data_IF_427898370773
#
_entry.id   IF_427898370773
#
_cell.length_a   1.000
_cell.length_b   1.000
_cell.length_c   1.000
_cell.angle_alpha   90.00
_cell.angle_beta   90.00
_cell.angle_gamma   90.00
#
_symmetry.space_group_name_H-M   'P 1'
#
loop_
_entity.id
_entity.type
_entity.pdbx_description
1 polymer ?
#
# COMPACT_ATOMS: atom_id res chain seq x y z
N UNK A 1 -14.60 -27.66 -19.28
CA UNK A 1 -14.35 -26.29 -18.96
C UNK A 1 -13.62 -25.13 -18.84
N UNK A 2 -12.92 -24.79 -19.78
CA UNK A 2 -11.44 -23.83 -20.05
C UNK A 2 -11.21 -22.58 -19.28
N UNK A 3 -10.88 -22.79 -17.57
CA UNK A 3 -10.33 -21.93 -16.43
C UNK A 3 -9.52 -20.60 -17.40
N UNK A 4 -9.86 -19.76 -17.27
CA UNK A 4 -9.18 -18.45 -18.19
C UNK A 4 -8.17 -18.06 -16.88
N UNK A 5 -7.39 -17.87 -16.32
CA UNK A 5 -6.78 -17.64 -15.03
C UNK A 5 -6.34 -16.09 -15.15
N UNK A 6 -6.02 -15.79 -16.83
CA UNK A 6 -5.84 -13.98 -16.62
C UNK A 6 -7.09 -13.33 -16.13
N UNK A 7 -8.57 -14.20 -17.32
CA UNK A 7 -9.72 -13.31 -17.20
C UNK A 7 -10.43 -13.54 -15.70
N UNK A 8 -9.93 -14.65 -14.65
CA UNK A 8 -10.48 -14.39 -13.34
C UNK A 8 -9.48 -14.34 -12.52
N UNK A 9 -8.48 -13.97 -12.63
CA UNK A 9 -7.80 -12.90 -11.73
C UNK A 9 -7.61 -11.62 -12.07
N UNK A 10 -8.44 -11.17 -13.25
CA UNK A 10 -8.70 -9.56 -13.60
C UNK A 10 -9.69 -9.12 -13.00
N UNK A 11 -11.04 -9.84 -12.92
CA UNK A 11 -12.11 -9.75 -12.52
C UNK A 11 -12.21 -9.92 -10.78
N UNK A 12 -11.79 -10.75 -10.18
CA UNK A 12 -11.61 -10.44 -9.38
C UNK A 12 -10.42 -9.64 -8.58
N UNK A 13 -9.35 -9.06 -9.13
CA UNK A 13 -8.62 -8.09 -8.86
C UNK A 13 -9.52 -6.55 -8.85
N UNK A 14 -10.38 -6.37 -9.72
CA UNK A 14 -11.34 -5.32 -10.22
C UNK A 14 -12.27 -5.46 -8.95
N UNK A 15 -12.94 -6.56 -8.68
CA UNK A 15 -14.11 -6.75 -7.86
C UNK A 15 -13.39 -6.27 -5.84
N UNK A 16 -11.82 -6.88 -5.70
CA UNK A 16 -11.52 -6.79 -4.56
C UNK A 16 -11.00 -5.02 -4.14
N UNK A 17 -10.32 -4.53 -5.79
CA UNK A 17 -10.04 -2.82 -5.42
C UNK A 17 -11.25 -1.96 -5.13
N UNK A 18 -12.58 -2.25 -5.93
CA UNK A 18 -13.46 -1.65 -5.33
C UNK A 18 -14.07 -1.89 -4.00
N UNK A 19 -13.95 -2.97 -3.52
CA UNK A 19 -14.17 -2.72 -1.45
C UNK A 19 -13.29 -2.04 -1.08
N UNK A 20 -11.56 -2.17 -1.82
CA UNK A 20 -10.62 -1.23 -0.69
C UNK A 20 -10.98 0.39 -1.30
N UNK A 21 -11.48 0.89 -2.63
CA UNK A 21 -12.15 2.02 -2.37
C UNK A 21 -13.00 2.29 -2.01
N UNK A 22 -14.07 2.11 -1.68
CA UNK A 22 -15.27 1.89 -0.60
C UNK A 22 -15.24 1.57 0.47
N UNK A 23 -13.90 1.22 1.01
CA UNK A 23 -13.77 0.98 2.47
C UNK A 23 -13.07 2.12 3.28
N UNK A 24 -14.00 3.30 3.62
CA UNK A 24 -13.04 4.47 4.15
C UNK A 24 -12.11 4.44 5.79
N UNK A 25 -12.23 3.12 5.95
CA UNK A 25 -11.26 2.48 7.13
C UNK A 25 -10.13 1.98 6.41
N UNK A 26 -10.13 2.11 5.09
CA UNK A 26 -8.88 1.42 4.53
C UNK A 26 -8.03 2.37 4.42
N UNK A 27 -8.86 3.33 3.88
CA UNK A 27 -8.24 4.82 2.87
C UNK A 27 -7.48 5.37 4.31
N UNK A 28 -8.53 6.05 5.47
CA UNK A 28 -8.01 6.33 6.83
C UNK A 28 -6.80 5.55 7.11
N UNK A 29 -6.62 4.22 7.49
CA UNK A 29 -5.72 3.42 7.93
C UNK A 29 -4.24 3.38 7.30
N UNK A 30 -4.59 3.20 5.69
CA UNK A 30 -3.81 2.79 4.69
C UNK A 30 -2.88 4.40 4.54
N UNK A 31 -3.62 4.93 4.57
CA UNK A 31 -2.74 6.41 3.89
C UNK A 31 -3.14 8.07 4.70
N UNK A 32 -4.11 8.13 5.37
CA UNK A 32 -4.19 8.92 6.57
C UNK A 32 -3.75 8.58 7.75
N UNK A 33 -3.67 8.15 8.49
CA UNK A 33 -2.74 7.79 9.59
C UNK A 33 -1.29 7.80 9.32
N UNK A 34 -0.69 7.10 8.53
CA UNK A 34 0.39 7.51 8.01
C UNK A 34 0.93 9.01 7.82
N UNK A 35 0.08 9.55 7.04
CA UNK A 35 0.25 11.50 6.58
C UNK A 35 0.07 12.22 7.70
N UNK A 36 -0.87 11.76 8.53
CA UNK A 36 -1.02 12.62 9.68
C UNK A 36 0.36 12.18 10.30
N UNK A 37 0.70 10.81 10.87
CA UNK A 37 1.84 10.95 11.15
C UNK A 37 3.22 11.77 10.92
N UNK A 38 3.12 11.77 9.98
CA UNK A 38 4.13 12.05 8.74
C UNK A 38 4.08 13.80 9.44
N UNK A 39 3.01 14.66 9.43
CA UNK A 39 2.78 15.81 9.68
C UNK A 39 2.81 16.46 11.08
N UNK A 40 2.81 15.42 12.15
CA UNK A 40 2.63 15.24 13.31
C UNK A 40 4.01 15.72 13.88
N UNK A 41 5.03 14.48 13.00
CA UNK A 41 6.39 14.40 13.49
C UNK A 41 7.04 16.02 12.62
N UNK A 42 6.81 16.00 11.52
CA UNK A 42 7.50 17.22 11.00
C UNK A 42 6.78 18.64 11.77
N UNK A 43 5.67 19.19 11.74
CA UNK A 43 5.46 20.29 12.37
C UNK A 43 5.21 20.47 14.02
N UNK A 44 5.08 19.25 15.04
CA UNK A 44 4.87 19.64 16.17
C UNK A 44 6.40 18.88 17.04
N UNK A 45 7.29 18.19 16.32
CA UNK A 45 8.36 17.63 17.15
C UNK A 45 9.86 17.73 16.46
N UNK A 46 9.42 18.44 15.24
CA UNK A 46 10.75 18.91 14.37
C UNK A 46 11.33 19.94 14.97
N UNK A 47 10.72 20.85 15.64
CA UNK A 47 11.34 22.00 16.20
C UNK A 47 12.14 21.02 17.80
N UNK A 48 11.95 19.85 18.16
CA UNK A 48 12.60 19.25 19.23
C UNK A 48 13.36 18.11 18.90
N UNK A 49 13.86 18.16 17.62
CA UNK A 49 14.56 16.79 17.16
C UNK A 49 15.95 17.46 16.33
N UNK A 50 16.84 17.54 16.99
CA UNK A 50 18.07 18.01 15.71
C UNK A 50 18.97 16.98 14.71
N UNK A 51 18.30 17.34 13.47
CA UNK A 51 18.63 16.14 12.32
C UNK A 51 20.23 17.09 11.86
N UNK A 52 21.28 17.83 12.59
CA UNK A 52 22.02 18.29 11.91
C UNK A 52 21.82 18.94 10.90
N UNK A 53 22.46 18.68 9.61
CA UNK A 53 22.58 19.59 8.31
C UNK A 53 21.14 18.67 7.38
N UNK A 54 20.66 17.60 7.89
CA UNK A 54 19.74 17.29 6.91
C UNK A 54 18.21 17.90 7.28
N UNK A 55 17.23 18.45 6.28
CA UNK A 55 16.37 18.44 6.30
C UNK A 55 15.29 17.43 7.56
N UNK A 56 14.50 17.54 8.42
CA UNK A 56 13.84 16.58 9.03
C UNK A 56 12.84 15.79 8.40
N UNK A 57 12.40 16.64 7.46
CA UNK A 57 11.26 15.78 6.65
C UNK A 57 11.91 14.55 5.52
N UNK A 58 13.31 15.07 4.83
CA UNK A 58 14.24 13.78 4.28
C UNK A 58 14.34 12.75 5.00
N UNK A 59 15.03 12.77 6.28
CA UNK A 59 15.29 11.56 7.64
C UNK A 59 13.81 10.99 8.01
N UNK A 60 13.30 11.48 7.45
CA UNK A 60 11.61 10.51 8.66
C UNK A 60 11.20 10.62 7.21
N UNK A 61 10.97 10.56 6.10
CA UNK A 61 10.24 10.29 4.82
C UNK A 61 10.31 8.75 4.86
N UNK A 62 11.53 8.28 4.96
CA UNK A 62 11.81 6.51 4.29
C UNK A 62 11.22 5.80 5.32
N UNK A 63 11.39 6.20 6.74
CA UNK A 63 10.23 5.49 7.65
C UNK A 63 8.61 5.49 7.89
N UNK A 64 8.13 6.90 7.04
CA UNK A 64 7.03 6.64 6.90
C UNK A 64 6.63 5.80 5.89
N UNK A 65 7.16 5.76 4.64
CA UNK A 65 6.86 5.10 3.57
C UNK A 65 6.88 3.64 3.66
N UNK A 66 8.02 3.65 4.88
CA UNK A 66 7.80 1.60 5.79
C UNK A 66 6.67 1.64 6.09
N UNK A 67 5.90 2.21 6.96
CA UNK A 67 4.94 2.42 8.07
C UNK A 67 3.82 2.38 7.12
N UNK A 68 3.10 3.00 5.76
CA UNK A 68 2.14 3.21 4.58
C UNK A 68 2.31 1.69 4.59
N UNK A 69 4.01 1.19 3.66
CA UNK A 69 3.64 -0.47 3.55
C UNK A 69 2.75 -1.28 4.17
N UNK A 70 3.72 -1.17 5.74
CA UNK A 70 2.96 -2.22 6.73
C UNK A 70 1.45 -2.41 6.91
N UNK A 71 1.14 -1.12 7.20
CA UNK A 71 -0.31 -0.86 7.49
C UNK A 71 -1.28 -1.08 6.11
N UNK A 72 -0.54 -1.51 5.01
CA UNK A 72 -1.43 -1.88 3.78
C UNK A 72 -1.19 -3.14 3.48
N UNK A 73 -0.44 -3.59 3.72
CA UNK A 73 0.05 -5.26 4.13
C UNK A 73 -0.82 -6.00 5.45
N UNK A 74 -1.03 -5.29 6.83
CA UNK A 74 -2.09 -5.50 7.68
C UNK A 74 -3.45 -5.35 6.94
N UNK A 75 -3.96 -4.35 6.32
CA UNK A 75 -4.87 -4.65 5.80
C UNK A 75 -5.71 -5.44 4.79
N UNK A 76 -4.84 -5.90 3.99
CA UNK A 76 -5.11 -6.62 3.33
C UNK A 76 -4.83 -8.43 3.71
N UNK A 77 -3.48 -8.66 4.83
CA UNK A 77 -4.37 -9.55 5.78
C UNK A 77 -5.36 -9.89 6.52
N UNK A 78 -6.05 -8.85 7.08
CA UNK A 78 -7.19 -8.62 7.51
C UNK A 78 -8.11 -9.07 6.64
N UNK A 79 -7.80 -8.08 5.40
CA UNK A 79 -9.19 -8.81 4.24
C UNK A 79 -9.04 -10.33 3.45
N UNK A 80 -7.80 -10.70 3.81
CA UNK A 80 -7.99 -12.18 3.08
C UNK A 80 -8.48 -13.10 4.63
N UNK A 81 -8.07 -12.66 5.80
CA UNK A 81 -8.77 -13.67 6.81
C UNK A 81 -10.34 -13.32 7.03
N UNK A 82 -10.91 -12.11 6.49
CA UNK A 82 -12.29 -12.16 6.31
C UNK A 82 -12.85 -12.85 6.00
N UNK A 83 -12.21 -12.80 4.04
CA UNK A 83 -12.91 -13.55 3.16
C UNK A 83 -12.78 -14.96 3.22
N UNK A 84 -11.31 -15.51 3.80
CA UNK A 84 -11.49 -16.97 3.98
C UNK A 84 -12.60 -17.57 5.54
N UNK A 85 -12.64 -16.53 6.67
CA UNK A 85 -13.48 -16.72 7.54
C UNK A 85 -15.83 -16.94 7.00
N UNK A 86 -15.89 -15.63 6.14
CA UNK A 86 -17.17 -15.82 5.15
C UNK A 86 -17.64 -16.95 4.52
N UNK A 87 -16.16 -18.27 4.36
CA UNK A 87 -16.44 -19.28 3.62
C UNK A 87 -16.86 -18.72 1.70
N UNK A 88 -15.98 -17.68 1.01
CA UNK A 88 -16.43 -17.07 0.46
C UNK A 88 -15.05 -18.11 -1.00
N UNK A 89 -14.45 -18.35 -0.22
CA UNK A 89 -13.09 -19.93 -0.91
C UNK A 89 -14.12 -21.07 -1.37
N UNK A 90 -14.55 -21.50 -0.02
CA UNK A 90 -15.36 -22.85 -0.27
C UNK A 90 -16.36 -22.50 -1.78
N UNK A 91 -17.08 -21.10 -2.09
CA UNK A 91 -18.10 -21.04 -3.15
C UNK A 91 -17.50 -20.60 -4.50
N UNK A 92 -15.94 -19.84 -4.16
CA UNK A 92 -15.21 -20.56 -5.18
C UNK A 92 -14.35 -21.49 -6.03
N UNK A 93 -13.98 -22.35 -4.65
CA UNK A 93 -13.82 -23.51 -5.41
C UNK A 93 -15.08 -24.52 -5.83
N UNK A 94 -15.87 -24.73 -5.73
CA UNK A 94 -17.10 -25.12 -6.53
C UNK A 94 -17.70 -24.31 -7.93
N UNK A 95 -17.20 -23.24 -7.97
CA UNK A 95 -17.37 -22.65 -9.46
C UNK A 95 -15.80 -23.34 -10.52
N UNK A 96 -16.21 -22.98 -11.94
CA UNK A 96 -15.28 -23.08 -12.95
C UNK A 96 -14.53 -21.76 -13.05
N UNK A 97 -13.69 -21.52 -11.77
CA UNK A 97 -11.99 -20.72 -11.95
C UNK A 97 -11.27 -21.47 -11.07
N UNK A 98 -9.83 -20.23 -11.67
CA UNK A 98 -8.67 -20.85 -11.86
C UNK A 98 -8.83 -20.91 -9.92
N UNK A 99 -8.24 -21.41 -9.54
CA UNK A 99 -8.58 -21.42 -7.83
C UNK A 99 -6.88 -20.70 -7.39
N UNK A 100 -6.08 -20.38 -8.03
CA UNK A 100 -4.81 -19.72 -8.04
C UNK A 100 -5.42 -18.02 -8.03
N UNK A 101 -6.15 -17.62 -9.14
CA UNK A 101 -6.61 -16.38 -9.08
C UNK A 101 -7.28 -15.90 -8.26
N UNK A 102 -7.61 -16.36 -7.54
CA UNK A 102 -8.42 -15.63 -5.76
C UNK A 102 -7.12 -15.66 -5.18
N UNK A 103 -5.79 -16.01 -5.38
CA UNK A 103 -4.63 -15.39 -4.04
C UNK A 103 -3.83 -14.45 -5.32
N UNK A 104 -3.86 -14.30 -6.29
CA UNK A 104 -3.58 -13.54 -7.43
C UNK A 104 -4.11 -12.10 -7.64
N UNK A 105 -5.50 -12.47 -7.06
CA UNK A 105 -6.34 -10.90 -6.75
C UNK A 105 -6.06 -10.22 -5.80
N UNK A 106 -5.66 -10.87 -4.53
CA UNK A 106 -5.19 -10.37 -3.40
C UNK A 106 -3.87 -9.85 -3.53
N UNK A 107 -2.51 -10.41 -3.97
CA UNK A 107 -1.25 -9.96 -4.58
C UNK A 107 -1.29 -8.56 -5.54
N UNK A 108 -1.78 -8.55 -6.24
CA UNK A 108 -2.44 -7.90 -7.43
C UNK A 108 -3.19 -6.24 -6.59
N UNK A 109 -4.35 -6.84 -5.97
CA UNK A 109 -4.94 -5.42 -5.12
C UNK A 109 -3.76 -4.92 -3.93
N UNK A 110 -3.60 -5.68 -3.26
CA UNK A 110 -2.56 -5.18 -2.38
C UNK A 110 -1.19 -4.18 -2.62
N UNK A 111 -0.68 -4.82 -4.18
CA UNK A 111 0.58 -4.11 -5.55
C UNK A 111 -0.04 -2.59 -5.68
N UNK A 112 -1.49 -2.40 -5.89
CA UNK A 112 -2.10 -1.31 -6.51
C UNK A 112 -2.41 -0.26 -5.34
N UNK A 113 -3.25 -1.38 -4.75
CA UNK A 113 -3.38 -0.18 -3.32
C UNK A 113 -2.33 0.63 -2.69
N UNK A 114 -0.79 -0.54 -2.50
CA UNK A 114 0.42 0.42 -1.43
C UNK A 114 1.13 1.32 -2.71
N UNK A 115 1.23 0.77 -4.07
CA UNK A 115 1.31 1.57 -4.43
C UNK A 115 0.81 3.40 -4.64
N UNK A 116 -0.55 3.33 -4.97
CA UNK A 116 -1.41 4.18 -4.90
C UNK A 116 -0.91 5.33 -3.07
N UNK A 117 -0.92 4.42 -2.28
CA UNK A 117 -1.05 4.89 -0.85
C UNK A 117 0.45 5.49 -1.24
N UNK A 118 1.82 4.72 -1.72
CA UNK A 118 2.97 5.37 -1.87
C UNK A 118 3.20 7.02 -2.36
N UNK A 119 2.40 6.91 -3.49
CA UNK A 119 2.44 8.43 -4.56
C UNK A 119 1.68 9.13 -3.54
N UNK A 120 0.59 8.90 -2.81
CA UNK A 120 0.41 9.80 -1.91
C UNK A 120 1.33 10.57 -1.36
N UNK A 121 1.33 9.73 -0.17
CA UNK A 121 2.24 9.94 0.48
C UNK A 121 3.67 10.72 0.64
N UNK A 122 4.01 10.31 -1.26
CA UNK A 122 5.77 10.97 -1.48
C UNK A 122 5.13 12.11 -2.57
N UNK A 123 4.02 12.74 -2.46
CA UNK A 123 3.29 13.48 -2.59
C UNK A 123 3.17 14.49 -2.03
N UNK A 124 2.58 14.00 -0.70
CA UNK A 124 2.54 14.86 0.47
C UNK A 124 3.85 15.50 0.63
N UNK A 125 4.98 14.56 0.83
CA UNK A 125 6.27 15.22 1.44
C UNK A 125 6.90 15.50 0.55
N UNK A 126 6.37 15.95 -0.66
CA UNK A 126 7.06 16.76 -1.68
C UNK A 126 6.33 18.59 -1.14
N UNK A 127 5.24 18.46 -1.19
CA UNK A 127 4.40 19.61 -0.33
C UNK A 127 5.14 20.32 0.40
N UNK A 128 5.60 19.35 1.42
CA UNK A 128 5.93 19.64 2.78
C UNK A 128 7.48 20.23 2.39
N UNK A 129 7.72 20.09 1.32
CA UNK A 129 9.39 20.52 1.27
C UNK A 129 10.63 19.39 1.19
N UNK A 130 9.90 18.19 1.07
CA UNK A 130 11.28 17.03 0.66
C UNK A 130 11.45 17.44 -0.65
N UNK A 131 13.76 17.86 -0.23
CA UNK A 131 14.15 17.67 -1.51
C UNK A 131 15.17 16.39 -1.88
N UNK A 132 14.91 15.45 -2.69
CA UNK A 132 15.85 14.29 -2.64
C UNK A 132 16.98 15.21 -3.86
N UNK A 133 18.04 14.68 -3.32
CA UNK A 133 19.33 14.91 -4.26
C UNK A 133 19.83 13.74 -5.00
N UNK A 134 18.72 12.53 -5.07
CA UNK A 134 18.76 11.08 -5.98
C UNK A 134 17.88 11.18 -7.20
N UNK A 135 19.42 10.79 -8.07
CA UNK A 135 19.16 10.83 -9.47
C UNK A 135 17.90 9.44 -10.00
N UNK A 136 17.39 9.45 -11.18
CA UNK A 136 16.32 8.55 -11.56
C UNK A 136 16.75 7.12 -11.09
N UNK A 137 18.04 6.85 -11.01
CA UNK A 137 18.46 5.12 -10.79
C UNK A 137 18.28 4.96 -9.34
N UNK A 138 18.67 5.78 -8.55
CA UNK A 138 18.50 5.77 -7.10
C UNK A 138 17.02 5.75 -6.34
N UNK A 139 15.79 6.07 -7.39
CA UNK A 139 14.72 6.61 -7.03
C UNK A 139 13.76 5.27 -7.69
N UNK A 140 14.27 4.37 -8.75
CA UNK A 140 14.09 3.82 -8.99
C UNK A 140 14.39 2.38 -8.36
N UNK A 141 15.95 2.33 -7.80
CA UNK A 141 16.10 1.61 -6.65
C UNK A 141 15.20 1.49 -5.27
N UNK A 142 15.33 2.40 -4.83
CA UNK A 142 13.92 2.46 -3.87
C UNK A 142 12.93 1.98 -3.86
N UNK A 143 12.03 2.65 -5.49
CA UNK A 143 11.12 2.07 -5.55
C UNK A 143 11.31 0.29 -6.01
N UNK A 144 11.83 -0.55 -6.14
CA UNK A 144 12.61 -1.61 -6.64
C UNK A 144 12.33 -2.41 -4.96
N UNK A 145 12.93 -1.40 -4.02
CA UNK A 145 12.76 -1.99 -2.56
C UNK A 145 11.51 -1.34 -1.91
N UNK A 146 10.88 -0.89 -1.98
CA UNK A 146 9.49 -0.76 -1.41
C UNK A 146 8.34 -1.70 -2.14
N UNK A 147 8.73 -2.14 -3.75
CA UNK A 147 8.12 -3.18 -4.23
C UNK A 147 7.73 -4.83 -3.93
N UNK A 148 9.40 -4.94 -3.15
CA UNK A 148 9.42 -6.10 -3.01
C UNK A 148 9.54 -6.21 -1.45
N UNK A 149 8.75 -5.60 -0.63
CA UNK A 149 8.01 -5.10 0.91
C UNK A 149 6.85 -5.14 0.98
N UNK A 150 6.15 -5.25 -0.62
CA UNK A 150 4.50 -5.11 -0.92
C UNK A 150 3.90 -6.20 -1.03
#
# INVERSE_FOLDING_TARGET
MTAYFFGDTAVLTGRTLRHVTRSMDTIITTVITPVAMMLMFVYVFGGAIDTGSVSYVNYMLPGILLMTIASGISYTAYRLFTDMKSGIFERFQSMPIARSGVLWAHVFTSLVANLISLVIVVGVALLMGFRSGAGALAWLAVAGILLLFT
#
